data_IF_560070833633
#
_entry.id   IF_560070833633
#
_cell.length_a   1.000
_cell.length_b   1.000
_cell.length_c   1.000
_cell.angle_alpha   90.00
_cell.angle_beta   90.00
_cell.angle_gamma   90.00
#
_symmetry.space_group_name_H-M   'P 1'
#
loop_
_entity.id
_entity.type
_entity.pdbx_description
1 polymer ?
#
# COMPACT_ATOMS: atom_id res chain seq x y z
N UNK A 1 -61.43 -43.92 -18.72
CA UNK A 1 -62.00 -42.48 -18.26
C UNK A 1 -61.24 -41.71 -17.57
N UNK A 2 -60.66 -40.05 -17.90
CA UNK A 2 -60.19 -39.08 -17.05
C UNK A 2 -60.30 -39.26 -16.20
N UNK A 3 -58.97 -38.90 -15.45
CA UNK A 3 -58.60 -38.28 -14.02
C UNK A 3 -57.60 -37.20 -14.20
N UNK A 4 -58.11 -35.98 -13.82
CA UNK A 4 -57.17 -34.82 -14.19
C UNK A 4 -56.93 -34.57 -12.53
N UNK A 5 -55.61 -33.67 -12.36
CA UNK A 5 -55.00 -32.77 -10.97
C UNK A 5 -53.79 -31.97 -11.27
N UNK A 6 -54.12 -30.91 -11.77
CA UNK A 6 -53.62 -29.40 -11.02
C UNK A 6 -52.23 -29.52 -10.63
N UNK A 7 -52.18 -27.75 -11.71
CA UNK A 7 -50.43 -27.68 -11.72
C UNK A 7 -51.17 -26.76 -10.43
N UNK A 8 -50.34 -26.12 -9.62
CA UNK A 8 -50.17 -25.35 -8.75
C UNK A 8 -49.43 -24.13 -9.14
N UNK A 9 -49.84 -23.29 -10.21
CA UNK A 9 -48.43 -22.12 -10.42
C UNK A 9 -48.73 -21.10 -9.76
N UNK A 10 -47.59 -20.73 -8.62
CA UNK A 10 -46.89 -19.93 -7.42
C UNK A 10 -46.62 -18.76 -8.42
N UNK A 11 -47.50 -17.64 -8.43
CA UNK A 11 -47.29 -16.46 -8.79
C UNK A 11 -46.66 -15.45 -7.40
N UNK A 12 -45.55 -15.52 -7.17
CA UNK A 12 -45.18 -14.26 -6.65
C UNK A 12 -45.01 -13.14 -6.88
N UNK A 13 -45.67 -12.12 -6.50
CA UNK A 13 -46.05 -10.57 -7.05
C UNK A 13 -45.19 -10.42 -6.47
N UNK A 14 -43.74 -9.40 -7.27
CA UNK A 14 -42.95 -8.34 -6.74
C UNK A 14 -43.63 -7.23 -6.55
N UNK A 15 -43.70 -7.16 -4.71
CA UNK A 15 -43.87 -5.41 -4.34
C UNK A 15 -42.84 -4.78 -4.84
N UNK A 16 -43.43 -3.90 -5.55
CA UNK A 16 -42.78 -2.87 -5.43
C UNK A 16 -42.54 -1.77 -4.62
N UNK A 17 -40.73 -1.97 -4.08
CA UNK A 17 -40.32 -1.69 -2.87
C UNK A 17 -40.37 0.21 -3.02
N UNK A 18 -41.04 0.61 -2.71
CA UNK A 18 -40.94 2.60 -2.54
C UNK A 18 -40.11 3.06 -0.95
N UNK A 19 -39.39 3.36 -0.68
CA UNK A 19 -39.14 4.46 0.01
C UNK A 19 -40.17 5.19 1.37
N UNK A 20 -40.32 4.81 2.34
CA UNK A 20 -41.03 5.81 3.32
C UNK A 20 -40.47 6.37 4.14
N UNK A 21 -41.01 7.60 4.06
CA UNK A 21 -39.99 8.34 5.66
C UNK A 21 -41.55 8.08 6.83
N UNK A 22 -41.05 7.97 7.92
CA UNK A 22 -41.98 7.66 9.05
C UNK A 22 -41.46 8.44 10.28
N UNK A 23 -42.43 9.25 10.69
CA UNK A 23 -42.13 9.99 11.79
C UNK A 23 -42.93 9.45 13.03
N UNK A 24 -41.92 8.99 14.45
CA UNK A 24 -42.85 8.35 15.40
C UNK A 24 -43.68 9.50 16.04
N UNK A 25 -44.79 9.30 16.35
CA UNK A 25 -45.47 10.37 17.11
C UNK A 25 -45.76 10.74 18.46
N UNK A 26 -44.80 9.56 18.98
CA UNK A 26 -44.44 9.24 20.78
C UNK A 26 -43.49 10.01 20.86
N UNK A 27 -42.22 10.13 20.00
CA UNK A 27 -40.93 10.44 19.92
C UNK A 27 -40.36 11.44 18.88
N UNK A 28 -40.93 11.57 17.74
CA UNK A 28 -40.72 12.22 17.35
C UNK A 28 -39.44 11.61 16.07
N UNK A 29 -38.69 10.62 16.25
CA UNK A 29 -37.85 9.80 15.57
C UNK A 29 -38.34 9.79 13.99
N UNK A 30 -37.53 10.26 13.35
CA UNK A 30 -37.43 9.91 11.58
C UNK A 30 -37.01 8.49 11.86
N UNK A 31 -37.70 7.98 10.52
CA UNK A 31 -37.33 6.26 10.37
C UNK A 31 -37.25 6.23 8.88
N UNK A 32 -36.81 5.57 7.95
CA UNK A 32 -36.80 5.33 6.39
C UNK A 32 -37.33 3.68 6.38
N UNK A 33 -38.38 3.34 5.85
CA UNK A 33 -38.72 2.22 5.57
C UNK A 33 -39.12 1.32 4.71
N UNK A 34 -38.78 0.50 3.68
CA UNK A 34 -39.24 -0.28 2.05
C UNK A 34 -40.66 -0.73 2.40
N UNK A 35 -41.38 -0.61 3.05
CA UNK A 35 -42.68 -0.81 3.04
C UNK A 35 -43.42 0.29 3.88
N UNK A 36 -44.44 0.78 4.03
CA UNK A 36 -45.50 1.82 4.27
C UNK A 36 -45.31 1.19 5.44
N UNK A 37 -44.72 2.35 6.80
CA UNK A 37 -44.72 1.95 8.25
C UNK A 37 -45.79 2.87 8.64
N UNK A 38 -46.61 3.84 8.08
CA UNK A 38 -47.90 4.29 8.88
C UNK A 38 -48.93 5.12 8.07
N UNK A 39 -49.94 5.28 8.34
CA UNK A 39 -51.36 5.82 7.54
C UNK A 39 -50.81 7.44 6.66
N UNK A 40 -49.78 8.02 7.19
CA UNK A 40 -49.28 9.11 7.44
C UNK A 40 -47.76 9.47 6.60
N UNK A 41 -46.81 7.85 6.65
CA UNK A 41 -45.83 7.80 5.38
C UNK A 41 -45.98 8.24 4.16
N UNK A 42 -45.04 9.27 3.90
CA UNK A 42 -44.38 9.85 2.48
C UNK A 42 -43.80 9.15 2.12
N UNK A 43 -44.09 8.50 0.81
CA UNK A 43 -42.94 8.06 -0.14
C UNK A 43 -42.31 9.28 -0.52
N UNK A 44 -40.56 8.81 -0.34
CA UNK A 44 -39.73 9.76 -0.81
C UNK A 44 -39.14 9.08 -2.32
N UNK A 45 -39.36 10.51 -3.30
CA UNK A 45 -38.58 9.95 -4.70
C UNK A 45 -37.11 10.17 -4.35
N UNK A 46 -36.36 9.29 -4.55
CA UNK A 46 -34.93 9.44 -4.14
C UNK A 46 -34.44 9.85 -5.70
N UNK A 47 -34.25 10.72 -6.05
CA UNK A 47 -33.50 11.36 -7.38
C UNK A 47 -32.05 10.68 -7.32
N UNK A 48 -31.87 9.24 -7.72
CA UNK A 48 -30.66 8.20 -7.93
C UNK A 48 -30.04 9.08 -9.27
N UNK A 49 -28.95 9.94 -8.88
CA UNK A 49 -28.15 10.32 -10.26
C UNK A 49 -27.34 8.97 -10.91
N UNK A 50 -27.98 8.56 -12.02
CA UNK A 50 -27.01 7.22 -12.66
C UNK A 50 -25.56 8.10 -13.78
N UNK A 51 -24.41 7.99 -13.16
CA UNK A 51 -23.38 8.31 -13.75
C UNK A 51 -23.28 7.86 -15.16
N UNK A 52 -23.10 9.00 -16.75
CA UNK A 52 -23.43 8.69 -18.03
C UNK A 52 -22.33 8.21 -18.10
N UNK A 53 -22.26 7.25 -19.32
CA UNK A 53 -20.66 6.53 -19.63
C UNK A 53 -19.76 7.61 -19.48
N UNK A 54 -19.55 8.74 -20.56
CA UNK A 54 -18.29 9.64 -20.34
C UNK A 54 -17.69 9.91 -18.50
N UNK A 55 -18.95 9.81 -17.84
CA UNK A 55 -18.45 10.44 -16.38
C UNK A 55 -17.96 9.07 -15.68
N UNK A 56 -18.34 7.79 -16.18
CA UNK A 56 -17.67 6.98 -15.57
C UNK A 56 -16.00 6.26 -16.47
N UNK A 57 -16.17 6.96 -17.70
CA UNK A 57 -14.57 6.80 -18.38
C UNK A 57 -13.82 8.26 -17.52
N UNK A 58 -14.74 8.96 -17.76
CA UNK A 58 -13.37 9.92 -16.85
C UNK A 58 -12.90 10.03 -15.69
N UNK A 59 -13.48 9.14 -14.48
CA UNK A 59 -13.55 8.33 -13.21
C UNK A 59 -12.27 7.95 -13.74
N UNK A 60 -12.15 6.46 -14.32
CA UNK A 60 -11.47 5.71 -14.81
C UNK A 60 -10.08 6.34 -14.89
N UNK A 61 -9.91 7.25 -15.88
CA UNK A 61 -8.93 8.19 -16.65
C UNK A 61 -8.40 8.25 -15.32
N UNK A 62 -9.01 9.19 -14.46
CA UNK A 62 -8.40 9.69 -13.21
C UNK A 62 -7.79 9.00 -12.49
N UNK A 63 -8.37 7.77 -11.92
CA UNK A 63 -8.29 6.90 -11.06
C UNK A 63 -6.49 6.01 -11.70
N UNK A 64 -6.49 5.57 -12.69
CA UNK A 64 -5.62 5.07 -13.56
C UNK A 64 -4.42 5.94 -13.55
N UNK A 65 -4.71 7.39 -13.74
CA UNK A 65 -3.54 8.42 -13.65
C UNK A 65 -3.14 8.65 -12.09
N UNK A 66 -3.98 8.30 -11.32
CA UNK A 66 -3.74 8.59 -10.20
C UNK A 66 -3.06 7.34 -9.34
N UNK A 67 -2.73 5.69 -10.10
CA UNK A 67 -2.25 5.03 -9.69
C UNK A 67 -1.36 4.83 -10.33
N UNK A 68 -0.74 5.40 -11.69
CA UNK A 68 0.61 5.48 -12.42
C UNK A 68 1.32 6.69 -11.56
N UNK A 69 0.98 7.69 -11.23
CA UNK A 69 1.43 8.85 -9.69
C UNK A 69 2.10 8.65 -8.62
N UNK A 70 0.85 7.61 -8.05
CA UNK A 70 1.20 6.71 -6.60
C UNK A 70 2.67 5.84 -6.95
N UNK A 71 2.64 5.11 -7.73
CA UNK A 71 3.79 3.97 -8.13
C UNK A 71 5.19 4.68 -8.16
N UNK A 72 5.08 5.42 -9.59
CA UNK A 72 6.12 6.50 -9.17
C UNK A 72 6.43 7.03 -8.06
N UNK A 73 5.64 7.45 -7.66
CA UNK A 73 6.12 8.18 -5.65
C UNK A 73 6.85 6.88 -5.18
N UNK A 74 5.91 6.20 -5.23
CA UNK A 74 6.35 4.79 -4.19
C UNK A 74 7.95 4.44 -5.07
N UNK A 75 8.24 4.39 -6.20
CA UNK A 75 9.46 3.86 -6.96
C UNK A 75 10.94 4.98 -6.17
N UNK A 76 10.58 6.51 -6.15
CA UNK A 76 11.45 7.71 -6.16
C UNK A 76 11.81 7.36 -4.72
N UNK A 77 10.75 7.07 -3.49
CA UNK A 77 11.01 7.44 -2.22
C UNK A 77 12.22 5.99 -1.79
N UNK A 78 11.48 4.84 -2.44
CA UNK A 78 12.58 3.32 -3.03
C UNK A 78 13.90 3.62 -3.46
N UNK A 79 14.24 4.74 -4.45
CA UNK A 79 15.12 4.37 -4.56
C UNK A 79 16.14 5.68 -4.04
N UNK A 80 15.41 7.06 -3.36
CA UNK A 80 16.00 7.33 -2.54
C UNK A 80 16.05 7.11 -0.69
N UNK A 81 16.11 5.87 -0.45
CA UNK A 81 15.82 5.05 0.55
C UNK A 81 17.27 4.75 0.26
N UNK A 82 17.19 3.82 -1.04
CA UNK A 82 18.42 2.88 -1.46
C UNK A 82 20.16 3.37 -1.05
N UNK A 83 19.66 4.48 -1.80
CA UNK A 83 20.58 5.94 -2.32
C UNK A 83 21.36 6.41 -0.79
N UNK A 84 20.79 6.53 0.45
CA UNK A 84 21.11 6.82 1.21
C UNK A 84 21.42 5.59 2.26
N UNK A 85 21.29 4.54 2.13
CA UNK A 85 21.51 3.80 2.82
C UNK A 85 23.15 3.65 2.29
N UNK A 86 22.84 3.00 0.84
CA UNK A 86 24.57 3.43 -0.19
C UNK A 86 25.38 4.32 0.30
N UNK A 87 25.04 5.60 0.57
CA UNK A 87 25.80 6.50 0.98
C UNK A 87 26.09 6.33 2.81
N UNK A 88 25.35 5.55 3.73
CA UNK A 88 26.14 5.30 5.25
C UNK A 88 27.35 3.69 4.92
N UNK A 89 26.69 2.91 4.04
CA UNK A 89 27.48 1.87 4.18
C UNK A 89 29.03 2.30 3.64
N UNK A 90 29.20 3.19 2.36
CA UNK A 90 30.06 3.73 1.65
C UNK A 90 30.89 4.59 3.31
N UNK A 91 30.41 5.44 4.12
CA UNK A 91 30.98 6.56 4.80
C UNK A 91 30.95 5.82 5.86
N UNK A 92 30.71 4.35 6.63
CA UNK A 92 30.77 3.09 7.60
C UNK A 92 31.98 2.39 7.05
N UNK A 93 32.70 2.11 5.52
CA UNK A 93 33.26 1.64 5.02
C UNK A 93 34.73 2.48 5.13
N UNK A 94 34.67 3.88 4.88
CA UNK A 94 35.59 4.71 4.72
C UNK A 94 36.23 5.21 6.45
N UNK A 95 35.47 5.12 7.47
CA UNK A 95 35.48 5.14 8.59
C UNK A 95 36.04 3.87 9.05
N UNK A 96 36.06 2.63 8.80
CA UNK A 96 36.43 1.75 9.03
C UNK A 96 37.79 1.54 8.72
N UNK A 97 37.77 1.69 7.63
CA UNK A 97 39.55 1.91 6.48
C UNK A 97 40.39 2.85 7.62
N UNK A 98 40.02 4.17 7.73
CA UNK A 98 40.47 4.73 8.19
C UNK A 98 41.08 4.70 9.93
N UNK A 99 40.37 3.87 10.44
CA UNK A 99 40.58 3.12 11.47
C UNK A 99 41.55 1.96 11.44
N UNK A 100 42.05 1.44 10.62
CA UNK A 100 42.96 0.78 9.88
C UNK A 100 44.62 1.38 9.51
N UNK A 101 44.22 2.13 8.74
CA UNK A 101 45.15 3.49 8.57
C UNK A 101 46.02 3.88 10.08
N UNK A 102 44.91 4.74 10.71
CA UNK A 102 45.56 4.89 11.99
C UNK A 102 46.53 4.00 12.91
N UNK A 103 45.70 2.44 12.76
CA UNK A 103 46.56 1.38 13.55
C UNK A 103 48.02 1.33 12.45
N UNK A 104 47.59 0.87 11.19
CA UNK A 104 49.10 1.23 10.67
C UNK A 104 50.45 2.31 10.94
N UNK A 105 49.62 3.09 11.07
CA UNK A 105 50.78 4.26 12.08
C UNK A 105 51.62 4.41 12.69
N UNK A 106 50.38 3.79 13.90
CA UNK A 106 51.09 3.91 15.05
C UNK A 106 51.74 2.57 15.27
N UNK A 107 51.69 1.77 14.52
CA UNK A 107 52.66 0.33 14.93
C UNK A 107 54.31 0.75 13.53
N UNK A 108 54.07 1.57 12.72
CA UNK A 108 54.73 2.07 12.39
C UNK A 108 56.17 2.51 13.15
N UNK A 109 55.11 3.29 14.48
CA UNK A 109 56.18 3.80 14.74
C UNK A 109 56.49 3.37 16.44
N UNK A 110 56.04 1.94 16.11
CA UNK A 110 56.28 0.79 17.76
C UNK A 110 57.07 -0.38 17.03
N UNK A 111 57.87 0.14 15.40
CA UNK A 111 58.75 -1.26 15.18
C UNK A 111 57.70 -2.70 14.69
N UNK A 112 57.09 -2.60 14.46
CA UNK A 112 55.80 -3.97 13.97
C UNK A 112 56.32 -4.64 12.27
N UNK A 113 56.90 -5.74 12.70
CA UNK A 113 57.07 -6.20 11.08
C UNK A 113 56.18 -6.65 10.61
N UNK A 114 56.60 -7.61 9.51
CA UNK A 114 55.92 -7.96 8.65
C UNK A 114 54.62 -8.74 8.47
N UNK A 115 54.83 -9.29 10.04
CA UNK A 115 53.47 -10.41 9.51
C UNK A 115 52.22 -9.34 10.35
N UNK A 116 52.52 -8.21 10.52
CA UNK A 116 51.21 -7.52 11.75
C UNK A 116 50.90 -6.29 10.45
N UNK A 117 51.51 -6.44 9.01
CA UNK A 117 51.66 -5.18 8.15
C UNK A 117 50.34 -6.05 7.19
N UNK A 118 50.82 -7.58 6.64
CA UNK A 118 50.14 -8.68 6.23
C UNK A 118 48.45 -8.72 7.08
N UNK A 119 48.34 -8.65 8.48
CA UNK A 119 47.35 -8.76 8.56
C UNK A 119 46.19 -7.56 8.90
N UNK A 120 47.29 -6.49 8.58
CA UNK A 120 46.59 -5.15 8.45
C UNK A 120 45.89 -5.24 6.92
N UNK A 121 46.47 -5.44 5.70
CA UNK A 121 45.83 -5.59 4.53
C UNK A 121 45.09 -6.45 4.48
N UNK A 122 44.85 -8.03 5.09
CA UNK A 122 43.92 -9.06 5.26
C UNK A 122 43.01 -7.94 5.57
N UNK A 123 42.81 -7.50 6.51
CA UNK A 123 41.78 -6.63 7.37
C UNK A 123 41.48 -5.78 6.28
N UNK A 124 42.23 -4.73 5.66
CA UNK A 124 41.43 -3.73 4.50
C UNK A 124 40.46 -4.66 3.75
N UNK A 125 41.36 -5.71 3.04
CA UNK A 125 40.42 -6.67 2.23
C UNK A 125 39.52 -7.12 2.56
N UNK A 126 39.42 -7.66 3.70
CA UNK A 126 37.96 -8.25 4.36
C UNK A 126 37.07 -7.14 4.78
N UNK A 127 37.40 -6.17 4.70
CA UNK A 127 36.41 -4.45 5.28
C UNK A 127 35.90 -4.39 3.93
N UNK A 128 36.55 -4.18 2.81
CA UNK A 128 36.38 -4.20 1.58
C UNK A 128 35.18 -4.86 0.82
N UNK A 129 35.51 -6.23 1.19
CA UNK A 129 34.52 -7.44 1.02
C UNK A 129 33.39 -7.46 1.21
N UNK A 130 33.68 -7.06 2.95
CA UNK A 130 31.94 -7.28 3.43
C UNK A 130 30.79 -5.97 2.75
N UNK A 131 31.91 -4.80 2.79
CA UNK A 131 30.94 -3.67 2.23
C UNK A 131 30.71 -3.99 0.60
N UNK A 132 31.53 -3.65 -0.29
CA UNK A 132 31.17 -4.89 -1.34
C UNK A 132 29.61 -5.58 -1.54
N UNK A 133 29.55 -6.88 -1.01
CA UNK A 133 28.43 -8.09 -0.88
C UNK A 133 27.04 -6.86 -0.28
N UNK A 134 27.77 -6.04 0.97
CA UNK A 134 26.43 -5.11 1.25
C UNK A 134 26.05 -4.21 0.66
N UNK A 135 26.36 -3.61 -0.71
CA UNK A 135 26.30 -3.07 -1.86
C UNK A 135 25.48 -3.05 -2.54
N UNK A 136 26.28 -4.69 -3.07
CA UNK A 136 25.83 -5.42 -3.85
C UNK A 136 23.94 -5.91 -3.76
N UNK A 137 24.08 -6.54 -2.52
CA UNK A 137 22.52 -6.80 -1.95
C UNK A 137 21.75 -5.62 -2.01
N UNK A 138 22.06 -4.14 -1.64
CA UNK A 138 21.41 -3.17 -2.23
C UNK A 138 20.77 -2.87 -2.93
N UNK A 139 21.74 -2.81 -4.01
CA UNK A 139 21.27 -2.32 -5.99
C UNK A 139 21.12 -3.50 -6.22
N UNK A 140 20.93 -4.67 -6.44
CA UNK A 140 20.09 -6.14 -6.87
C UNK A 140 21.18 -6.17 -7.83
N UNK A 141 23.06 -5.85 -7.73
CA UNK A 141 23.35 -6.70 -9.10
C UNK A 141 24.28 -7.85 -8.11
#
# INVERSE_FOLDING_TARGET
MTLAAILALSTSTGVAAGLYKCTDPATGAVTFSQTQCAADAREVDVDVHQPSEDEIARHHQRLQAGDRWMQRVEQERAARARARAAAQLEAARAAELAAVKAKRARAANNLAGATWEQALSQDEANINARYERQLQRLTGD
#
